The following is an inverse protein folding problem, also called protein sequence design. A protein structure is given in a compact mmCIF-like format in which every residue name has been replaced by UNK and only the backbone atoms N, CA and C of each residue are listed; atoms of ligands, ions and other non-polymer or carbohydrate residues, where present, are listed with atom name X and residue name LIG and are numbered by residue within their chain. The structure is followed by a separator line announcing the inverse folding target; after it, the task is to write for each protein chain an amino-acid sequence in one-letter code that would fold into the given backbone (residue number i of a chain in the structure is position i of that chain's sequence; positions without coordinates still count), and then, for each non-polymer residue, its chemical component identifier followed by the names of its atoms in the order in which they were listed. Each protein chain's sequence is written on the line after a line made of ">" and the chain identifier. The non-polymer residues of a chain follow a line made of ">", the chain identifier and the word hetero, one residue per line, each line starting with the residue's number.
data_IF_442323778537
#
_entry.id   IF_442323778537
#
_cell.length_a   1.000
_cell.length_b   1.000
_cell.length_c   1.000
_cell.angle_alpha   90.00
_cell.angle_beta   90.00
_cell.angle_gamma   90.00
#
_symmetry.space_group_name_H-M   'P 1'
#
loop_
_entity.id
_entity.type
_entity.pdbx_description
1 polymer ?
#
# COMPACT_ATOMS: atom_id res chain seq x y z
N UNK A 1 -16.72 6.16 -0.98
CA UNK A 1 -15.41 6.32 0.29
C UNK A 1 -14.06 5.69 -0.91
N UNK A 2 -12.96 6.45 -0.27
CA UNK A 2 -11.97 6.37 -0.66
C UNK A 2 -10.83 5.81 1.21
N UNK A 3 -10.08 5.09 0.75
CA UNK A 3 -9.06 5.09 2.04
C UNK A 3 -7.61 5.43 1.46
N UNK A 4 -6.67 5.75 1.55
CA UNK A 4 -5.24 6.01 1.39
C UNK A 4 -4.67 5.46 2.69
N UNK A 5 -3.81 4.48 2.79
CA UNK A 5 -2.53 4.40 3.76
C UNK A 5 -1.32 4.98 3.60
N UNK A 6 -0.76 5.12 4.25
CA UNK A 6 0.68 5.74 3.88
C UNK A 6 1.68 5.19 5.22
N UNK A 7 3.07 4.73 4.24
CA UNK A 7 4.08 4.79 5.83
C UNK A 7 5.39 4.99 5.24
N UNK A 8 6.49 5.47 5.84
CA UNK A 8 7.56 6.13 5.69
C UNK A 8 7.73 7.29 4.22
N UNK A 9 6.17 7.67 3.87
CA UNK A 9 6.59 8.74 2.55
C UNK A 9 7.04 9.94 3.03
N UNK A 10 7.51 10.61 1.74
CA UNK A 10 7.59 12.77 2.04
C UNK A 10 6.64 13.33 2.31
N UNK A 11 7.11 13.99 3.19
CA UNK A 11 6.41 15.18 3.78
C UNK A 11 5.55 15.90 2.66
N UNK A 12 5.92 15.72 1.60
CA UNK A 12 4.76 16.60 0.46
C UNK A 12 3.33 15.49 0.24
N UNK A 13 3.80 14.52 0.05
CA UNK A 13 2.39 13.37 0.03
C UNK A 13 1.63 13.44 0.95
N UNK A 14 1.95 13.28 2.44
CA UNK A 14 0.79 13.70 3.54
C UNK A 14 0.04 15.13 3.23
N UNK A 15 0.94 16.04 3.01
CA UNK A 15 0.44 17.24 2.44
C UNK A 15 -0.76 17.70 1.02
N UNK A 16 -0.24 16.90 0.43
CA UNK A 16 -0.86 16.37 -0.90
C UNK A 16 -2.60 15.69 -0.54
N UNK A 17 -2.34 14.81 0.15
CA UNK A 17 -3.51 13.92 0.78
C UNK A 17 -4.25 14.45 1.49
N UNK A 18 -4.22 15.55 2.71
CA UNK A 18 -4.91 16.08 3.34
C UNK A 18 -5.42 17.06 2.70
N UNK A 19 -4.92 17.52 1.97
CA UNK A 19 -6.54 19.08 0.53
C UNK A 19 -7.32 17.89 0.41
N UNK A 20 -7.27 16.88 -0.12
CA UNK A 20 -8.98 16.08 -0.38
C UNK A 20 -9.15 15.45 0.35
N UNK A 21 -8.95 14.66 1.57
CA UNK A 21 -9.16 14.01 2.64
C UNK A 21 -8.80 13.78 3.79
N UNK A 22 -9.50 13.88 4.67
CA UNK A 22 -9.59 14.16 6.51
C UNK A 22 -8.76 12.71 7.08
N UNK A 23 -7.56 13.02 7.62
CA UNK A 23 -6.48 11.86 8.65
C UNK A 23 -7.10 11.68 9.65
N UNK A 24 -7.72 10.74 9.83
CA UNK A 24 -7.99 9.77 11.21
C UNK A 24 -7.46 9.59 12.31
N UNK A 25 -6.48 9.30 11.77
CA UNK A 25 -5.01 8.41 11.97
C UNK A 25 -3.90 8.57 11.31
N UNK A 26 -2.98 8.46 11.96
CA UNK A 26 -1.27 9.07 11.20
C UNK A 26 -1.30 8.24 9.99
N UNK A 27 -0.88 8.73 8.77
CA UNK A 27 -0.88 8.05 7.45
C UNK A 27 -2.19 6.97 6.99
N UNK A 28 -3.71 7.34 7.69
CA UNK A 28 -4.56 7.21 7.22
C UNK A 28 -5.67 8.15 6.87
N UNK A 29 -5.77 8.12 5.31
CA UNK A 29 -6.74 8.82 4.63
C UNK A 29 -7.90 8.41 4.51
N UNK A 30 -9.08 9.55 4.57
CA UNK A 30 -10.61 8.43 4.42
C UNK A 30 -11.17 10.13 3.06
N UNK A 31 -11.93 9.54 2.45
CA UNK A 31 -12.70 10.82 1.79
C UNK A 31 -13.48 9.93 0.58
N UNK A 32 -14.46 11.02 -0.33
CA UNK A 32 -14.90 10.54 -1.57
C UNK A 32 -14.87 11.46 -2.30
N UNK A 33 -14.32 11.32 -3.52
CA UNK A 33 -13.99 11.48 -4.62
C UNK A 33 -14.89 10.90 -5.91
N UNK A 34 -14.45 11.56 -7.18
CA UNK A 34 -14.83 10.15 -8.32
C UNK A 34 -13.69 10.09 -8.65
N UNK A 35 -14.06 8.80 -9.34
CA UNK A 35 -13.07 8.09 -9.91
C UNK A 35 -11.98 8.13 -10.94
N UNK A 36 -11.98 9.70 -11.55
CA UNK A 36 -10.90 10.31 -12.01
C UNK A 36 -10.15 10.95 -10.83
N UNK A 37 -10.89 11.69 -9.91
CA UNK A 37 -10.29 12.26 -9.28
C UNK A 37 -9.11 11.47 -7.99
N UNK A 38 -9.88 10.08 -7.64
CA UNK A 38 -9.03 9.00 -7.08
C UNK A 38 -8.11 8.71 -7.97
N UNK A 39 -8.17 8.39 -9.54
CA UNK A 39 -7.02 7.71 -10.02
C UNK A 39 -5.75 8.90 -10.42
N UNK A 40 -6.15 10.28 -9.88
CA UNK A 40 -5.06 10.97 -10.35
C UNK A 40 -4.54 11.32 -9.20
N UNK A 41 -4.73 11.05 -7.73
CA UNK A 41 -4.32 11.36 -6.53
C UNK A 41 -3.25 10.20 -6.68
N UNK A 42 -4.15 8.73 -7.04
CA UNK A 42 -3.21 7.67 -6.26
C UNK A 42 -2.07 7.50 -7.72
N UNK A 43 -1.77 8.36 -9.27
CA UNK A 43 -1.34 8.07 -9.92
C UNK A 43 -0.08 9.13 -8.97
N UNK A 44 -0.08 10.49 -8.60
CA UNK A 44 0.78 11.61 -7.77
C UNK A 44 1.26 10.66 -6.39
N UNK A 45 0.62 9.86 -5.67
CA UNK A 45 0.92 9.34 -4.51
C UNK A 45 2.29 8.16 -4.79
N UNK A 46 1.58 7.61 -5.79
CA UNK A 46 2.05 5.89 -6.06
C UNK A 46 3.68 6.28 -6.80
N UNK A 47 3.92 7.82 -7.69
CA UNK A 47 5.42 8.12 -8.36
C UNK A 47 6.12 8.71 -7.10
N UNK A 48 5.04 8.76 -6.04
CA UNK A 48 6.06 9.94 -4.87
C UNK A 48 6.33 9.13 -3.16
N UNK A 49 6.07 8.06 -3.27
CA UNK A 49 6.09 6.90 -2.08
C UNK A 49 7.70 6.99 -1.66
N UNK A 50 8.39 6.85 -3.00
CA UNK A 50 10.11 6.48 -2.78
C UNK A 50 10.25 5.33 -1.96
N UNK A 51 11.31 5.36 -1.00
CA UNK A 51 11.24 4.07 0.24
C UNK A 51 10.52 3.61 0.79
N UNK A 52 9.06 4.24 0.78
CA UNK A 52 7.56 4.18 1.91
C UNK A 52 6.88 3.41 0.75
N UNK A 53 5.56 3.56 1.21
CA UNK A 53 4.69 2.42 0.88
C UNK A 53 3.50 2.71 1.32
N UNK A 54 2.46 3.00 0.10
CA UNK A 54 0.92 3.71 0.36
C UNK A 54 0.31 2.10 -0.45
N UNK A 55 -1.25 2.26 0.24
CA UNK A 55 -2.44 1.61 -0.26
C UNK A 55 -3.32 2.32 -0.35
N UNK A 56 -4.15 1.97 -1.28
CA UNK A 56 -5.31 2.74 -1.91
C UNK A 56 -6.36 1.78 -2.06
N UNK A 57 -7.22 1.89 -1.21
CA UNK A 57 -9.05 1.01 -1.00
C UNK A 57 -9.56 1.67 -1.79
N UNK A 58 -10.40 1.51 -2.53
CA UNK A 58 -11.60 2.06 -3.54
C UNK A 58 -12.62 1.16 -3.71
N UNK A 59 -14.08 1.60 -3.98
CA UNK A 59 -15.62 0.96 -4.37
C UNK A 59 -15.10 0.63 -5.72
N UNK A 60 -15.03 -0.56 -5.90
CA UNK A 60 -15.47 -1.41 -7.48
C UNK A 60 -16.58 -2.85 -7.18
N UNK A 61 -17.08 -3.07 -8.30
CA UNK A 61 -18.25 -3.96 -8.77
C UNK A 61 -17.23 -5.78 -8.55
N UNK A 62 -16.71 -6.12 -7.74
CA UNK A 62 -16.66 -7.17 -7.22
C UNK A 62 -16.92 -8.01 -5.95
N UNK A 63 -16.63 -9.19 -5.57
CA UNK A 63 -17.47 -9.74 -4.39
C UNK A 63 -17.50 -9.02 -3.08
N UNK A 64 -15.75 -8.87 -2.99
CA UNK A 64 -15.74 -8.00 -1.54
C UNK A 64 -16.16 -6.36 -1.72
N UNK A 65 -16.60 -5.48 -3.04
CA UNK A 65 -16.98 -4.46 -3.02
C UNK A 65 -16.15 -3.08 -3.11
N UNK A 66 -15.16 -3.57 -2.96
CA UNK A 66 -13.39 -2.55 -2.97
C UNK A 66 -12.28 -3.53 -4.16
N UNK A 67 -11.00 -2.71 -4.81
CA UNK A 67 -10.24 -2.87 -5.04
C UNK A 67 -8.97 -2.47 -4.22
N UNK A 68 -7.61 -2.87 -4.02
CA UNK A 68 -6.76 -2.55 -3.34
C UNK A 68 -5.77 -2.13 -4.34
N UNK A 69 -4.70 -1.36 -4.57
CA UNK A 69 -4.34 -0.71 -5.10
C UNK A 69 -2.58 -0.40 -4.28
N UNK A 70 -1.26 -1.00 -4.59
CA UNK A 70 -0.10 -0.83 -3.74
C UNK A 70 0.94 -0.13 -4.28
N UNK A 71 1.40 0.57 -3.80
CA UNK A 71 3.19 1.24 -3.69
C UNK A 71 3.86 1.11 -3.20
N UNK A 72 5.29 0.74 -3.57
CA UNK A 72 5.96 0.38 -2.72
C UNK A 72 6.38 -1.09 -1.97
N UNK A 73 7.68 -0.96 -1.58
CA UNK A 73 7.46 -2.58 -0.92
C UNK A 73 7.14 -2.64 0.58
N UNK A 74 6.78 -3.57 0.35
CA UNK A 74 5.96 -4.27 1.62
C UNK A 74 6.21 -5.79 1.83
N UNK A 75 6.09 -6.13 3.38
CA UNK A 75 6.02 -7.30 3.48
C UNK A 75 4.46 -7.88 3.51
N UNK A 76 3.38 -7.06 2.65
CA UNK A 76 2.28 -7.33 2.83
C UNK A 76 1.80 -7.64 0.97
N UNK A 77 1.74 -8.43 0.63
CA UNK A 77 1.46 -8.08 -0.84
C UNK A 77 -0.04 -8.74 -0.75
N UNK A 78 -1.20 -7.64 -1.47
CA UNK A 78 -2.38 -7.97 -2.07
C UNK A 78 -1.89 -9.39 -3.42
N UNK A 79 -2.46 -10.39 -3.38
CA UNK A 79 -2.74 -11.35 -4.24
C UNK A 79 -4.37 -11.69 -4.64
N UNK A 80 -4.55 -11.52 -6.18
CA UNK A 80 -5.53 -12.56 -6.69
C UNK A 80 -6.01 -14.02 -6.20
N UNK A 81 -6.77 -14.51 -5.43
CA UNK A 81 -6.64 -15.79 -5.26
C UNK A 81 -8.54 -15.96 -6.08
N UNK A 82 -8.32 -16.23 -6.78
CA UNK A 82 -9.99 -16.81 -7.39
C UNK A 82 -11.00 -15.52 -7.80
N UNK A 83 -10.59 -14.69 -7.79
CA UNK A 83 -11.45 -13.15 -7.42
C UNK A 83 -11.65 -12.36 -6.61
N UNK A 84 -10.84 -12.78 -5.97
CA UNK A 84 -10.80 -12.34 -4.05
C UNK A 84 -9.08 -12.01 -4.15
N UNK A 85 -9.21 -10.69 -3.48
CA UNK A 85 -8.22 -10.37 -3.17
C UNK A 85 -7.52 -10.36 -1.59
N UNK A 86 -6.76 -11.36 -1.55
CA UNK A 86 -5.94 -11.75 -0.07
C UNK A 86 -5.06 -11.16 0.42
N UNK A 87 -4.35 -11.13 1.47
CA UNK A 87 -2.94 -10.37 1.91
C UNK A 87 -1.70 -12.08 2.24
N UNK A 88 -0.85 -11.91 1.11
CA UNK A 88 0.11 -12.86 1.74
C UNK A 88 1.15 -12.13 1.96
N UNK A 89 1.58 -12.52 3.39
CA UNK A 89 2.95 -12.00 3.93
C UNK A 89 3.96 -12.91 3.46
N UNK A 90 4.88 -11.70 2.77
CA UNK A 90 6.37 -12.01 2.44
C UNK A 90 7.27 -12.30 3.05
N UNK A 91 8.08 -12.88 3.62
CA UNK A 91 9.28 -13.13 4.23
C UNK A 91 10.33 -12.00 3.53
N UNK A 92 10.50 -10.80 3.96
CA UNK A 92 11.97 -9.86 3.74
C UNK A 92 12.49 -10.66 3.19
N UNK A 93 13.40 -10.32 1.85
CA UNK A 93 14.29 -10.79 0.47
C UNK A 93 15.36 -10.58 1.93
N UNK A 94 16.06 -10.11 2.64
CA UNK A 94 16.51 -9.71 3.72
C UNK A 94 16.82 -10.69 4.55
N UNK A 95 15.72 -12.23 4.73
CA UNK A 95 15.60 -12.93 5.71
C UNK A 95 16.63 -14.23 5.30
N UNK A 96 16.40 -14.16 3.86
CA UNK A 96 17.31 -14.96 3.54
C UNK A 96 18.67 -14.87 3.29
N UNK A 97 19.37 -13.79 3.08
CA UNK A 97 20.45 -13.88 3.33
C UNK A 97 21.44 -13.50 4.29
N UNK A 98 20.60 -13.71 6.01
CA UNK A 98 20.97 -13.66 6.96
C UNK A 98 20.98 -15.86 7.13
N UNK A 99 19.79 -15.93 6.78
CA UNK A 99 19.46 -17.73 6.61
C UNK A 99 20.77 -18.15 6.42
N UNK A 100 21.15 -18.06 5.06
CA UNK A 100 22.50 -17.98 4.53
C UNK A 100 23.58 -18.32 5.28
N UNK A 101 23.90 -17.53 5.62
CA UNK A 101 24.81 -16.67 6.38
C UNK A 101 25.21 -17.17 7.80
N UNK A 102 24.36 -17.74 8.11
CA UNK A 102 24.24 -18.19 9.85
C UNK A 102 24.13 -19.83 10.06
N UNK A 103 24.71 -21.22 8.58
CA UNK A 103 24.76 -21.86 8.90
C UNK A 103 26.28 -22.54 9.03
N UNK A 104 27.38 -22.69 10.05
CA UNK A 104 28.37 -23.09 10.09
C UNK A 104 28.80 -24.63 9.24
N UNK A 105 29.83 -24.76 8.42
CA UNK A 105 30.39 -25.62 8.20
C UNK A 105 30.10 -27.06 8.86
N UNK A 106 29.76 -28.07 8.74
CA UNK A 106 29.60 -29.43 10.06
C UNK A 106 28.30 -29.72 10.73
N UNK A 107 27.23 -29.23 10.29
CA UNK A 107 26.00 -29.70 11.25
C UNK A 107 25.13 -29.50 9.63
#
# INVERSE_FOLDING_TARGET
>A
MVVITTTAVPAHVRGALSRWMVEPSTGVYVGTMSARVRDELWAAVSASVGDGAAVCLCPADNEQGFDVRTAGERRREVVDWEGMMLVQMNPLASAEVEMERQVPEGW
#
